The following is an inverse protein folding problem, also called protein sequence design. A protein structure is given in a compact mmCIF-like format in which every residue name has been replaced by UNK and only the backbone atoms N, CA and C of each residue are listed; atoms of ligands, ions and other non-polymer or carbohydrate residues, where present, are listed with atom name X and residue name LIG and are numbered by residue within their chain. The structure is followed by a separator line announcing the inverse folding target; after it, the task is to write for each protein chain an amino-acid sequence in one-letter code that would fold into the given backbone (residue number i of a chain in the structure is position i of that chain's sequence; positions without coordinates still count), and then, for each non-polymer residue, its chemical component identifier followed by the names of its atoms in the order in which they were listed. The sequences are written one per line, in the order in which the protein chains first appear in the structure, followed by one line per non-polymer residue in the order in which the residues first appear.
data_IF_456813789891
#
_entry.id   IF_456813789891
#
_cell.length_a   1.000
_cell.length_b   1.000
_cell.length_c   1.000
_cell.angle_alpha   90.00
_cell.angle_beta   90.00
_cell.angle_gamma   90.00
#
_symmetry.space_group_name_H-M   'P 1'
#
loop_
_entity.id
_entity.type
_entity.pdbx_description
1 polymer ?
#
# COMPACT_ATOMS: atom_id res chain seq x y z
N UNK A 1 -34.36 -6.03 0.83
CA UNK A 1 -33.45 -7.29 0.97
C UNK A 1 -31.69 -6.53 1.33
N UNK A 2 -30.56 -6.06 1.06
CA UNK A 2 -29.25 -5.86 1.41
C UNK A 2 -29.64 -5.60 2.88
N UNK A 3 -30.45 -4.34 3.51
CA UNK A 3 -30.69 -3.66 4.71
C UNK A 3 -31.32 -4.94 6.04
N UNK A 4 -32.15 -5.41 4.83
CA UNK A 4 -32.77 -6.49 5.81
C UNK A 4 -32.17 -8.10 6.04
N UNK A 5 -31.08 -8.38 4.95
CA UNK A 5 -29.88 -9.62 4.97
C UNK A 5 -29.20 -9.52 6.46
N UNK A 6 -28.60 -7.76 6.21
CA UNK A 6 -27.36 -7.44 6.92
C UNK A 6 -27.53 -6.28 7.76
N UNK A 7 -28.78 -6.03 8.65
CA UNK A 7 -29.06 -4.63 9.40
C UNK A 7 -28.26 -3.53 9.30
N UNK A 8 -27.70 -2.95 10.10
CA UNK A 8 -26.59 -2.17 10.61
C UNK A 8 -25.00 -2.26 10.16
N UNK A 9 -24.80 -3.83 9.49
CA UNK A 9 -23.91 -3.82 8.28
C UNK A 9 -24.06 -3.90 7.22
N UNK A 10 -25.11 -3.34 6.59
CA UNK A 10 -25.64 -3.25 5.20
C UNK A 10 -24.56 -1.84 5.00
N UNK A 11 -24.15 -2.57 3.71
CA UNK A 11 -23.50 -1.09 2.45
C UNK A 11 -24.50 0.38 2.69
N UNK A 12 -23.81 1.27 2.68
CA UNK A 12 -24.53 2.72 2.16
C UNK A 12 -24.91 2.78 0.75
N UNK A 13 -26.21 3.25 0.65
CA UNK A 13 -26.84 3.43 -1.18
C UNK A 13 -25.89 3.92 -1.79
N UNK A 14 -24.57 4.65 -1.68
CA UNK A 14 -23.31 5.22 -2.16
C UNK A 14 -22.78 4.27 -2.78
N UNK A 15 -22.42 3.56 -1.92
CA UNK A 15 -21.96 1.90 -2.13
C UNK A 15 -22.20 1.08 -2.91
N UNK A 16 -23.28 0.77 -2.41
CA UNK A 16 -23.90 -0.08 -3.56
C UNK A 16 -24.28 0.30 -4.75
N UNK A 17 -24.35 1.88 -5.24
CA UNK A 17 -24.56 2.41 -6.70
C UNK A 17 -23.02 2.54 -7.11
N UNK A 18 -22.12 2.46 -6.47
CA UNK A 18 -20.53 2.48 -6.92
C UNK A 18 -20.71 1.32 -7.71
N UNK A 19 -20.64 -0.43 -6.70
CA UNK A 19 -20.81 -1.03 -6.85
C UNK A 19 -21.22 -1.53 -8.37
N UNK A 20 -22.66 -1.27 -8.15
CA UNK A 20 -23.67 -1.61 -9.46
C UNK A 20 -23.19 -1.08 -10.64
N UNK A 21 -23.07 0.08 -10.90
CA UNK A 21 -22.16 0.55 -11.56
C UNK A 21 -20.96 -0.07 -12.40
N UNK A 22 -19.80 -0.44 -11.60
CA UNK A 22 -18.95 -0.85 -12.07
C UNK A 22 -18.95 -2.44 -12.41
N UNK A 23 -19.71 -2.99 -12.15
CA UNK A 23 -20.63 -4.48 -12.53
C UNK A 23 -21.63 -4.13 -14.25
N UNK A 24 -21.92 -3.18 -14.34
CA UNK A 24 -22.23 -2.86 -15.05
C UNK A 24 -21.64 -2.45 -16.49
N UNK A 25 -20.63 -2.11 -16.22
CA UNK A 25 -19.22 -1.79 -16.70
C UNK A 25 -18.18 -3.29 -17.34
N UNK A 26 -18.89 -4.18 -16.57
CA UNK A 26 -18.13 -5.62 -16.92
C UNK A 26 -17.24 -6.27 -16.06
N UNK A 27 -16.76 -5.45 -14.63
CA UNK A 27 -15.97 -5.95 -14.21
C UNK A 27 -16.85 -6.88 -13.24
N UNK A 28 -16.01 -8.51 -13.26
CA UNK A 28 -16.86 -9.22 -12.51
C UNK A 28 -15.88 -9.13 -10.90
N UNK A 29 -14.59 -8.71 -10.94
CA UNK A 29 -13.35 -8.86 -9.46
C UNK A 29 -14.27 -7.98 -8.32
N UNK A 30 -14.71 -8.96 -7.41
CA UNK A 30 -15.45 -8.32 -5.76
C UNK A 30 -13.83 -7.93 -4.96
N UNK A 31 -12.88 -7.91 -5.40
CA UNK A 31 -11.52 -8.00 -4.62
C UNK A 31 -11.02 -6.40 -4.99
N UNK A 32 -10.68 -6.01 -4.28
CA UNK A 32 -9.97 -3.91 -4.75
C UNK A 32 -9.23 -4.28 -5.03
N UNK A 33 -8.55 -3.37 -6.05
CA UNK A 33 -8.11 -2.89 -6.80
C UNK A 33 -6.40 -2.49 -6.57
N UNK A 34 -5.70 -2.73 -6.85
CA UNK A 34 -4.53 -2.27 -6.77
C UNK A 34 -4.54 -0.98 -6.31
N UNK A 35 -4.29 -0.92 -4.76
CA UNK A 35 -4.77 0.70 -4.66
C UNK A 35 -3.21 1.40 -4.69
N UNK A 36 -3.42 2.43 -5.81
CA UNK A 36 -2.00 3.41 -5.98
C UNK A 36 -1.47 3.82 -4.81
N UNK A 37 -1.17 3.83 -3.41
CA UNK A 37 -1.11 4.17 -1.89
C UNK A 37 -0.56 4.99 -2.31
N UNK A 38 0.00 5.48 -1.11
CA UNK A 38 1.12 6.50 -1.31
C UNK A 38 2.51 5.99 -1.42
N UNK A 39 3.13 6.28 -2.60
CA UNK A 39 4.64 5.78 -3.37
C UNK A 39 5.46 6.11 -1.77
N UNK A 40 5.78 4.96 -1.47
CA UNK A 40 6.71 4.77 -0.39
C UNK A 40 8.35 5.19 -1.37
N UNK A 41 8.57 6.77 -0.42
CA UNK A 41 9.45 7.23 -0.58
C UNK A 41 10.88 6.46 -0.45
N UNK A 42 10.72 5.38 0.69
CA UNK A 42 12.07 4.79 1.75
C UNK A 42 12.25 3.12 0.61
N UNK A 43 11.22 2.88 0.31
CA UNK A 43 10.94 1.55 -0.62
C UNK A 43 11.06 1.31 -1.84
N UNK A 44 12.41 2.21 -2.74
CA UNK A 44 12.56 2.19 -3.65
C UNK A 44 13.39 1.46 -4.23
N UNK A 45 13.47 0.90 -5.70
CA UNK A 45 15.00 -0.09 -5.86
C UNK A 45 16.13 0.46 -5.63
N UNK A 46 16.31 1.57 -6.19
CA UNK A 46 17.46 2.41 -5.85
C UNK A 46 17.86 2.55 -4.26
N UNK A 47 16.94 2.54 -3.42
CA UNK A 47 17.25 2.66 -2.29
C UNK A 47 17.67 1.09 -1.73
N UNK A 48 16.63 0.23 -2.24
CA UNK A 48 17.34 -0.85 -1.63
C UNK A 48 18.50 -1.85 -2.30
N UNK A 49 18.98 -1.00 -3.44
CA UNK A 49 20.36 -1.42 -3.96
C UNK A 49 21.61 -0.96 -3.21
N UNK A 50 21.01 0.43 -3.11
CA UNK A 50 21.76 0.96 -2.31
C UNK A 50 22.30 0.17 -0.70
N UNK A 51 20.84 0.15 0.26
CA UNK A 51 21.52 -0.67 1.30
C UNK A 51 21.89 -1.83 0.66
N UNK A 52 21.68 -3.10 0.08
CA UNK A 52 23.04 -4.42 -0.19
C UNK A 52 24.02 -3.81 -0.44
N UNK A 53 24.29 -2.63 -1.11
CA UNK A 53 25.69 -1.96 -1.34
C UNK A 53 26.31 -1.36 0.08
N UNK A 54 25.76 -1.17 0.92
CA UNK A 54 26.46 -0.84 2.29
C UNK A 54 26.44 -1.60 3.14
N UNK A 55 25.69 -2.94 3.35
CA UNK A 55 26.41 -4.32 4.03
C UNK A 55 26.88 -5.04 3.79
N UNK A 56 27.24 -5.29 2.08
CA UNK A 56 28.22 -5.87 1.50
C UNK A 56 29.80 -5.15 2.00
N UNK A 57 29.67 -3.92 1.87
CA UNK A 57 30.90 -3.04 2.34
C UNK A 57 31.31 -3.77 3.56
N UNK A 58 30.12 -3.33 5.07
CA UNK A 58 30.12 -3.32 6.06
C UNK A 58 29.24 -3.56 6.96
N UNK A 59 28.65 -4.97 7.03
CA UNK A 59 27.64 -5.75 7.67
C UNK A 59 27.43 -5.56 8.97
N UNK A 60 28.17 -4.70 9.72
CA UNK A 60 28.00 -3.81 11.34
C UNK A 60 27.40 -2.47 11.16
N UNK A 61 26.89 -2.33 10.49
CA UNK A 61 26.30 -1.03 10.45
C UNK A 61 24.61 -0.59 10.92
N UNK A 62 24.62 0.37 11.66
CA UNK A 62 23.58 0.75 11.87
C UNK A 62 22.29 1.05 11.29
N UNK A 63 20.75 0.75 11.68
CA UNK A 63 19.56 1.20 10.77
C UNK A 63 19.93 2.45 10.61
N UNK A 64 20.27 3.49 11.59
CA UNK A 64 20.71 4.86 11.68
C UNK A 64 21.51 5.87 10.69
N UNK A 65 22.56 5.05 10.70
CA UNK A 65 23.56 5.19 9.75
C UNK A 65 22.77 4.57 8.12
N UNK A 66 22.69 3.84 7.71
CA UNK A 66 22.06 3.62 6.96
C UNK A 66 20.93 4.30 6.11
N UNK A 67 20.03 5.15 7.00
CA UNK A 67 19.13 6.11 7.17
C UNK A 67 19.34 7.18 6.29
N UNK A 68 20.69 7.92 7.27
CA UNK A 68 21.66 8.81 6.66
C UNK A 68 21.77 9.03 5.77
N UNK A 69 22.58 7.53 4.82
CA UNK A 69 23.10 7.78 3.76
C UNK A 69 22.37 7.56 3.05
N UNK A 70 20.85 7.24 3.17
CA UNK A 70 20.03 7.05 1.90
C UNK A 70 18.51 8.12 1.90
N UNK A 71 19.19 9.04 2.65
CA UNK A 71 18.43 10.73 3.30
C UNK A 71 16.95 10.33 4.05
N UNK A 72 16.75 9.29 4.25
CA UNK A 72 15.42 8.60 4.81
C UNK A 72 15.32 9.01 6.15
N UNK A 73 13.88 9.39 6.48
CA UNK A 73 13.81 9.55 7.51
C UNK A 73 13.27 8.20 8.77
N UNK A 74 13.85 8.18 9.80
CA UNK A 74 14.32 7.05 10.83
C UNK A 74 12.33 6.24 10.68
N UNK A 75 11.60 7.34 10.62
CA UNK A 75 9.76 6.75 10.69
C UNK A 75 9.77 6.13 9.17
N UNK A 76 10.67 5.71 8.04
CA UNK A 76 10.12 5.22 7.06
C UNK A 76 10.42 3.57 6.77
N UNK A 77 10.81 3.31 7.82
CA UNK A 77 11.33 1.63 7.42
C UNK A 77 10.52 1.08 8.31
#
# INVERSE_FOLDING_TARGET
MIREAYGDSALSYSQVSRWLKVFKEGREEVHDEQSSGRPSTSKTDNNVACVRQLLDCDRRLRIKMVANELKLSSTQF
#
